data_IF_235565267909
#
_entry.id   IF_235565267909
#
_cell.length_a   1.000
_cell.length_b   1.000
_cell.length_c   1.000
_cell.angle_alpha   90.00
_cell.angle_beta   90.00
_cell.angle_gamma   90.00
#
_symmetry.space_group_name_H-M   'P 1'
#
loop_
_entity.id
_entity.type
_entity.pdbx_description
1 polymer ?
#
# COMPACT_ATOMS: atom_id res chain seq x y z
N UNK A 1 32.87 1.08 28.04
CA UNK A 1 33.41 1.82 27.68
C UNK A 1 31.55 2.25 26.88
N UNK A 2 32.34 3.73 26.83
CA UNK A 2 30.70 5.08 26.48
C UNK A 2 30.67 4.64 25.04
N UNK A 3 29.64 4.31 24.30
CA UNK A 3 27.98 5.49 24.32
C UNK A 3 27.55 5.30 23.20
N UNK A 4 26.02 5.79 23.32
CA UNK A 4 25.33 6.39 22.22
C UNK A 4 24.06 6.78 22.76
N UNK A 5 23.58 8.18 23.10
CA UNK A 5 22.63 8.50 23.33
C UNK A 5 21.39 9.07 22.84
N UNK A 6 20.31 8.59 23.70
CA UNK A 6 18.86 8.47 23.29
C UNK A 6 18.21 10.22 23.04
N UNK A 7 18.83 10.71 21.89
CA UNK A 7 18.63 12.48 21.40
C UNK A 7 19.14 12.46 20.41
N UNK A 8 18.73 12.63 19.14
CA UNK A 8 18.61 13.32 17.76
C UNK A 8 17.61 12.66 17.23
N UNK A 9 16.32 12.90 16.38
CA UNK A 9 15.48 12.70 15.63
C UNK A 9 15.99 13.75 14.73
N UNK A 10 17.33 13.82 13.65
CA UNK A 10 17.27 14.80 12.76
C UNK A 10 16.66 14.69 12.19
N UNK A 11 16.04 15.73 11.01
CA UNK A 11 14.96 15.53 9.85
C UNK A 11 14.34 14.73 9.06
N UNK A 12 13.60 14.42 8.48
CA UNK A 12 12.79 13.16 7.29
C UNK A 12 13.58 14.29 6.09
N UNK A 13 14.58 13.58 6.29
CA UNK A 13 15.50 13.75 5.00
C UNK A 13 16.49 12.31 4.45
N UNK A 14 15.95 11.14 3.46
CA UNK A 14 16.47 10.42 3.11
C UNK A 14 16.59 9.01 4.03
N UNK A 15 15.57 8.12 3.72
CA UNK A 15 16.26 6.68 3.62
C UNK A 15 14.75 5.84 4.22
N UNK A 16 13.94 5.51 2.93
CA UNK A 16 13.14 4.32 2.67
C UNK A 16 13.44 3.33 3.12
N UNK A 17 14.97 2.89 3.42
CA UNK A 17 15.27 1.85 4.06
C UNK A 17 16.21 1.46 5.25
N UNK A 18 15.83 2.16 6.48
CA UNK A 18 16.38 2.28 7.62
C UNK A 18 15.67 1.78 8.63
N UNK A 19 14.53 1.30 8.45
CA UNK A 19 13.44 1.11 9.83
C UNK A 19 14.35 0.20 10.70
N UNK A 20 15.06 -0.72 10.84
CA UNK A 20 15.32 -2.27 11.34
C UNK A 20 17.08 -1.96 11.43
N UNK A 21 17.37 -0.65 10.78
CA UNK A 21 19.07 -0.87 11.55
C UNK A 21 19.21 -0.95 12.89
N UNK A 22 20.33 -1.64 12.49
CA UNK A 22 20.90 -2.17 14.52
C UNK A 22 19.71 -3.07 15.18
N UNK A 23 18.51 -3.43 14.64
CA UNK A 23 17.84 -4.48 15.14
C UNK A 23 17.87 -5.84 14.78
N UNK A 24 17.66 -6.78 15.42
CA UNK A 24 17.97 -8.10 15.02
C UNK A 24 16.56 -8.71 15.16
N UNK A 25 16.20 -10.15 14.21
CA UNK A 25 15.40 -10.35 14.33
C UNK A 25 13.84 -10.50 14.05
N UNK A 26 12.99 -10.51 15.34
CA UNK A 26 11.64 -10.37 15.53
C UNK A 26 11.92 -8.54 15.87
N UNK A 27 12.95 -8.18 16.13
CA UNK A 27 12.26 -6.51 16.53
C UNK A 27 12.84 -6.15 15.38
N UNK A 28 13.51 -6.58 14.57
CA UNK A 28 13.47 -5.84 12.89
C UNK A 28 12.72 -5.97 11.96
N UNK A 29 12.05 -7.30 12.24
CA UNK A 29 10.68 -7.31 11.47
C UNK A 29 9.71 -6.58 11.75
N UNK A 30 9.44 -6.04 13.11
CA UNK A 30 8.23 -5.61 13.98
C UNK A 30 8.49 -4.08 13.19
N UNK A 31 9.39 -3.55 13.25
CA UNK A 31 9.93 -2.25 12.88
C UNK A 31 9.38 -1.95 11.48
N UNK A 32 9.59 -3.08 10.32
CA UNK A 32 9.70 -2.78 9.07
C UNK A 32 8.09 -3.25 8.94
N UNK A 33 7.09 -3.87 9.44
CA UNK A 33 6.00 -4.03 9.52
C UNK A 33 5.31 -2.66 10.00
N UNK A 34 5.33 -1.94 10.73
CA UNK A 34 5.37 -0.56 11.44
C UNK A 34 5.35 0.14 10.41
N UNK A 35 6.41 0.61 9.51
CA UNK A 35 6.61 1.57 8.69
C UNK A 35 5.94 1.25 7.34
N UNK A 36 5.58 0.03 6.99
CA UNK A 36 4.25 -0.87 5.90
C UNK A 36 3.26 0.14 5.78
N UNK A 37 2.82 -0.15 7.68
CA UNK A 37 1.37 0.10 8.09
C UNK A 37 1.28 2.24 8.10
N UNK A 38 2.32 2.35 8.16
CA UNK A 38 2.30 4.05 8.23
C UNK A 38 2.61 4.55 6.47
N UNK A 39 2.92 3.74 5.82
CA UNK A 39 2.66 4.21 4.75
C UNK A 39 1.64 3.45 3.97
N UNK A 40 1.02 2.35 4.68
CA UNK A 40 -0.27 2.34 4.04
C UNK A 40 -1.78 3.07 4.47
N UNK A 41 -1.77 3.16 5.68
CA UNK A 41 -2.06 4.47 6.52
C UNK A 41 -2.49 5.37 5.72
N UNK A 42 -1.11 6.35 5.10
CA UNK A 42 -0.89 7.53 4.46
C UNK A 42 -1.37 7.22 2.99
N UNK A 43 -1.96 6.02 2.75
CA UNK A 43 -2.56 5.98 1.23
C UNK A 43 -1.69 6.77 -0.09
N UNK A 44 -0.15 6.60 0.45
CA UNK A 44 0.77 7.44 -1.25
C UNK A 44 1.29 6.70 -1.59
N UNK A 45 1.47 5.17 -1.12
CA UNK A 45 2.11 4.15 -1.97
C UNK A 45 0.87 2.70 -2.05
N UNK A 46 1.01 2.32 -3.49
CA UNK A 46 -0.06 1.38 -3.46
C UNK A 46 0.66 -0.03 -3.02
N UNK A 47 0.44 -0.39 -1.66
CA UNK A 47 0.23 -1.68 -1.00
C UNK A 47 -0.52 -2.33 -1.34
N UNK A 48 -0.33 -4.13 -0.94
CA UNK A 48 -1.58 -4.87 -0.54
C UNK A 48 -3.12 -4.18 -0.49
N UNK A 49 -3.11 -3.44 1.04
CA UNK A 49 -4.03 -3.21 1.34
C UNK A 49 -4.65 -1.79 0.70
N UNK A 50 -4.03 -0.73 0.15
CA UNK A 50 -4.59 0.02 -0.59
C UNK A 50 -4.80 -0.13 -2.01
N UNK A 51 -3.84 -1.31 -2.87
CA UNK A 51 -4.28 -1.48 -3.90
C UNK A 51 -5.28 -1.96 -4.77
N UNK A 52 -6.57 -2.23 -3.77
CA UNK A 52 -8.07 -2.44 -4.41
C UNK A 52 -8.71 -1.86 -5.63
N UNK A 53 -8.00 -0.66 -5.60
CA UNK A 53 -8.47 0.09 -6.84
C UNK A 53 -8.12 0.15 -8.02
N UNK A 54 -6.50 -0.90 -7.92
CA UNK A 54 -6.11 -1.11 -9.38
C UNK A 54 -5.91 -2.25 -9.41
N UNK A 55 -6.62 -3.49 -8.47
CA UNK A 55 -7.08 -4.75 -8.92
C UNK A 55 -8.53 -4.45 -9.57
N UNK A 56 -9.84 -3.26 -9.17
CA UNK A 56 -11.10 -3.35 -9.38
C UNK A 56 -10.33 -2.62 -11.36
N UNK A 57 -9.61 -1.73 -11.65
CA UNK A 57 -9.30 -1.68 -12.76
C UNK A 57 -9.11 -2.39 -13.62
N UNK A 58 -8.12 -3.54 -13.07
CA UNK A 58 -7.69 -4.55 -13.95
C UNK A 58 -8.79 -5.74 -14.06
N UNK A 59 -9.94 -6.02 -13.56
CA UNK A 59 -10.74 -6.86 -13.30
C UNK A 59 -11.82 -5.68 -14.44
N UNK A 60 -12.28 -4.75 -14.13
CA UNK A 60 -12.98 -4.06 -14.70
C UNK A 60 -12.44 -3.79 -16.44
N UNK A 61 -11.36 -3.76 -16.58
CA UNK A 61 -10.46 -4.47 -18.31
C UNK A 61 -10.72 -5.19 -18.53
N UNK A 62 -10.97 -6.51 -17.61
CA UNK A 62 -10.52 -7.79 -18.41
C UNK A 62 -12.24 -8.68 -18.13
N UNK A 63 -12.95 -7.61 -17.39
CA UNK A 63 -14.70 -7.85 -17.94
C UNK A 63 -15.32 -7.26 -19.08
N UNK A 64 -14.69 -6.15 -19.46
CA UNK A 64 -14.66 -5.28 -20.96
C UNK A 64 -14.27 -6.16 -21.92
N UNK A 65 -13.20 -6.61 -21.99
CA UNK A 65 -12.36 -6.91 -23.38
C UNK A 65 -13.25 -8.64 -23.33
N UNK A 66 -13.86 -9.54 -22.28
CA UNK A 66 -14.70 -10.54 -22.32
C UNK A 66 -15.70 -10.06 -22.78
N UNK A 67 -16.37 -9.14 -23.04
CA UNK A 67 -17.75 -8.81 -23.04
C UNK A 67 -17.36 -7.94 -24.62
N UNK A 68 -16.69 -7.72 -25.40
CA UNK A 68 -16.23 -7.07 -26.93
C UNK A 68 -16.51 -5.89 -26.42
N UNK A 69 -15.30 -5.22 -24.98
CA UNK A 69 -15.15 -4.02 -25.31
C UNK A 69 -16.29 -3.07 -24.69
N UNK A 70 -17.08 -3.62 -24.00
CA UNK A 70 -18.61 -3.33 -23.29
C UNK A 70 -17.74 -2.30 -22.39
N UNK A 71 -18.46 -1.20 -22.10
CA UNK A 71 -18.00 -0.21 -20.98
C UNK A 71 -18.12 -0.62 -19.24
N UNK A 72 -17.19 -1.27 -18.82
CA UNK A 72 -17.02 -1.59 -17.08
C UNK A 72 -17.11 -0.42 -16.31
N UNK A 73 -18.50 -0.43 -15.36
CA UNK A 73 -18.64 0.26 -14.24
C UNK A 73 -18.09 -0.05 -12.92
N UNK A 74 -16.99 0.38 -12.31
CA UNK A 74 -16.45 0.34 -11.02
C UNK A 74 -17.61 1.18 -9.50
N UNK A 75 -17.93 0.61 -8.83
CA UNK A 75 -18.43 1.44 -8.04
C UNK A 75 -18.04 1.13 -6.46
N UNK A 76 -17.59 2.21 -6.02
CA UNK A 76 -16.54 2.36 -4.83
C UNK A 76 -17.83 2.49 -4.07
N UNK A 77 -17.70 1.43 -3.14
CA UNK A 77 -18.86 1.76 -1.66
C UNK A 77 -18.02 0.69 -0.65
N UNK A 78 -18.45 0.43 0.46
CA UNK A 78 -18.12 -0.40 1.85
C UNK A 78 -17.37 -1.20 1.08
N UNK A 79 -18.33 -2.39 0.26
CA UNK A 79 -17.54 -3.67 -0.23
C UNK A 79 -17.78 -3.51 -1.97
N UNK A 80 -16.15 -2.94 -2.63
CA UNK A 80 -16.97 -2.35 -4.09
C UNK A 80 -16.71 -3.47 -5.34
N UNK A 81 -17.26 -3.40 -6.28
CA UNK A 81 -18.52 -3.99 -6.71
C UNK A 81 -18.34 -3.22 -8.64
N UNK A 82 -17.86 -4.51 -9.39
CA UNK A 82 -18.19 -4.44 -10.96
C UNK A 82 -19.62 -4.52 -11.50
N UNK A 83 -19.89 -3.88 -12.34
CA UNK A 83 -20.74 -3.81 -13.38
C UNK A 83 -20.59 -3.59 -14.69
N UNK A 84 -21.26 -4.55 -15.55
CA UNK A 84 -21.33 -4.08 -17.36
C UNK A 84 -22.20 -2.84 -16.81
N UNK A 85 -22.11 -1.94 -18.07
CA UNK A 85 -22.76 -0.68 -18.24
C UNK A 85 -23.30 -0.70 -19.57
N UNK A 86 -24.86 -1.90 -19.53
CA UNK A 86 -25.86 -1.49 -21.07
C UNK A 86 -26.67 -0.62 -20.87
N UNK A 87 -26.61 0.04 -22.04
CA UNK A 87 -27.24 0.94 -22.60
C UNK A 87 -28.61 0.33 -23.06
#
# INVERSE_FOLDING_TARGET
MRGRNPSAAPGLEDGQGRAAEGLAGDYALAARRQVLQEIDDRGILATPANSFVNELVTEAARLSIARNGLPAMIEYRESPSLRLNHS
#
